data_IF_732566966190
#
_entry.id   IF_732566966190
#
_cell.length_a   1.000
_cell.length_b   1.000
_cell.length_c   1.000
_cell.angle_alpha   90.00
_cell.angle_beta   90.00
_cell.angle_gamma   90.00
#
_symmetry.space_group_name_H-M   'P 1'
#
loop_
_entity.id
_entity.type
_entity.pdbx_description
1 polymer ?
#
# COMPACT_ATOMS: atom_id res chain seq x y z
N UNK A 1 36.03 32.54 -13.61
CA UNK A 1 34.91 32.03 -13.89
C UNK A 1 34.07 31.25 -13.61
N UNK A 2 33.20 30.92 -12.41
CA UNK A 2 32.29 29.88 -11.67
C UNK A 2 30.95 30.44 -12.23
N UNK A 3 30.45 29.42 -12.42
CA UNK A 3 29.13 29.88 -13.02
C UNK A 3 28.10 29.42 -11.68
N UNK A 4 27.13 30.07 -12.07
CA UNK A 4 25.91 29.43 -10.46
C UNK A 4 25.26 28.41 -10.90
N UNK A 5 25.47 27.44 -10.14
CA UNK A 5 24.41 26.24 -11.12
C UNK A 5 23.18 25.86 -10.34
N UNK A 6 21.95 26.89 -10.90
CA UNK A 6 21.04 26.86 -10.55
C UNK A 6 20.09 25.80 -11.02
N UNK A 7 20.24 24.84 -9.84
CA UNK A 7 19.18 24.16 -9.15
C UNK A 7 17.55 24.25 -9.35
N UNK A 8 16.71 23.97 -10.29
CA UNK A 8 15.73 24.05 -10.13
C UNK A 8 14.95 23.34 -9.08
N UNK A 9 14.45 24.35 -7.82
CA UNK A 9 13.90 24.24 -6.60
C UNK A 9 12.15 23.99 -6.87
N UNK A 10 12.02 22.62 -7.33
CA UNK A 10 10.27 22.19 -8.09
C UNK A 10 9.67 22.15 -6.22
N UNK A 11 9.08 23.01 -5.76
CA UNK A 11 8.20 23.30 -4.91
C UNK A 11 7.17 22.64 -5.10
N UNK A 12 6.90 21.32 -4.38
CA UNK A 12 5.51 20.83 -4.19
C UNK A 12 4.39 21.80 -4.27
N UNK A 13 3.30 21.56 -5.57
CA UNK A 13 2.03 22.43 -5.71
C UNK A 13 1.62 21.54 -4.83
N UNK A 14 1.29 22.20 -3.63
CA UNK A 14 0.19 21.73 -2.33
C UNK A 14 -1.58 22.26 -2.76
N UNK A 15 -1.69 21.03 -3.27
CA UNK A 15 -3.19 21.46 -4.29
C UNK A 15 -4.24 21.34 -3.11
N UNK A 16 -4.92 22.74 -2.64
CA UNK A 16 -5.48 22.60 -1.46
C UNK A 16 -6.90 21.22 -1.35
N UNK A 17 -6.60 20.76 -0.72
CA UNK A 17 -7.69 19.01 -0.36
C UNK A 17 -8.71 19.70 0.33
N UNK A 18 -9.56 19.68 -0.47
CA UNK A 18 -10.90 19.80 -0.17
C UNK A 18 -11.37 18.38 1.05
N UNK A 19 -11.71 18.97 2.21
CA UNK A 19 -11.89 17.93 3.20
C UNK A 19 -13.01 17.20 2.50
N UNK A 20 -13.13 15.85 2.52
CA UNK A 20 -14.43 14.83 2.45
C UNK A 20 -15.08 14.30 4.11
N UNK A 21 -16.49 15.87 3.78
CA UNK A 21 -17.46 15.91 4.88
C UNK A 21 -18.16 14.76 4.90
N UNK A 22 -18.72 13.94 3.89
CA UNK A 22 -19.30 12.63 3.76
C UNK A 22 -18.11 11.23 4.54
N UNK A 23 -19.16 11.03 5.68
CA UNK A 23 -18.50 9.67 6.81
C UNK A 23 -18.58 8.59 5.64
N UNK A 24 -17.02 7.98 5.18
CA UNK A 24 -17.47 6.66 4.29
C UNK A 24 -17.54 5.56 5.18
N UNK A 25 -18.19 4.85 4.69
CA UNK A 25 -18.62 3.26 5.67
C UNK A 25 -17.85 2.38 4.66
N UNK A 26 -17.00 1.89 5.29
CA UNK A 26 -16.65 0.78 4.66
C UNK A 26 -16.48 -0.80 5.78
N UNK A 27 -16.98 -1.94 4.93
CA UNK A 27 -16.97 -3.06 5.65
C UNK A 27 -15.82 -4.01 5.61
N UNK A 28 -15.71 -3.91 7.32
CA UNK A 28 -14.38 -4.66 7.86
C UNK A 28 -14.51 -6.30 7.80
N UNK A 29 -13.88 -7.09 7.26
CA UNK A 29 -13.56 -8.57 7.40
C UNK A 29 -12.83 -8.67 8.43
N UNK A 30 -12.47 -9.50 9.45
CA UNK A 30 -11.39 -9.91 10.45
C UNK A 30 -10.91 -11.20 10.23
N UNK A 31 -9.60 -11.29 9.34
CA UNK A 31 -9.13 -12.66 8.89
C UNK A 31 -7.91 -13.24 10.18
N UNK A 32 -8.25 -14.40 10.59
CA UNK A 32 -7.86 -14.80 11.93
C UNK A 32 -6.74 -15.13 11.38
N UNK A 33 -6.20 -15.78 10.73
CA UNK A 33 -4.53 -16.19 10.19
C UNK A 33 -3.88 -14.88 10.36
N UNK A 34 -4.43 -13.75 10.13
CA UNK A 34 -2.81 -12.59 10.48
C UNK A 34 -3.78 -11.96 11.23
N UNK A 35 -4.15 -11.96 11.79
CA UNK A 35 -5.27 -11.45 13.20
C UNK A 35 -5.36 -9.62 13.00
N UNK A 36 -6.02 -9.71 11.97
CA UNK A 36 -6.21 -8.13 11.14
C UNK A 36 -7.28 -7.52 10.78
N UNK A 37 -7.66 -6.78 10.89
CA UNK A 37 -8.99 -6.23 10.07
C UNK A 37 -8.71 -5.71 8.33
N UNK A 38 -9.33 -6.64 7.49
CA UNK A 38 -9.17 -5.93 5.83
C UNK A 38 -10.59 -5.32 5.72
N UNK A 39 -10.44 -4.77 4.44
CA UNK A 39 -11.59 -4.26 3.59
C UNK A 39 -11.06 -4.51 2.36
N UNK A 40 -12.35 -4.63 1.47
CA UNK A 40 -12.04 -4.79 -0.50
C UNK A 40 -12.38 -3.44 -1.19
N UNK A 41 -10.97 -3.37 -1.98
CA UNK A 41 -10.91 -2.52 -2.81
C UNK A 41 -10.51 -2.75 -4.16
N UNK A 42 -10.80 -2.26 -5.16
CA UNK A 42 -9.96 -2.16 -6.34
C UNK A 42 -9.11 -1.18 -6.97
N UNK A 43 -8.30 -2.12 -7.73
CA UNK A 43 -7.14 -1.47 -8.16
C UNK A 43 -7.43 -1.52 -10.04
N UNK A 44 -6.67 -0.72 -10.81
CA UNK A 44 -6.29 -1.21 -12.22
C UNK A 44 -7.99 -0.87 -13.08
N UNK A 45 -7.50 -1.29 -14.28
CA UNK A 45 -8.84 -1.27 -15.56
C UNK A 45 -8.25 -2.24 -16.30
N UNK A 46 -9.28 -3.21 -16.18
CA UNK A 46 -10.28 -3.80 -16.01
C UNK A 46 -9.81 -3.94 -14.01
N UNK A 47 -10.96 -3.75 -13.29
CA UNK A 47 -10.54 -3.72 -11.47
C UNK A 47 -10.18 -4.80 -11.38
N UNK A 48 -8.93 -4.84 -10.30
CA UNK A 48 -8.77 -6.06 -9.09
C UNK A 48 -9.05 -5.86 -8.06
N UNK A 49 -9.73 -6.97 -7.39
CA UNK A 49 -10.10 -6.83 -6.39
C UNK A 49 -9.04 -6.85 -5.16
N UNK A 50 -8.87 -6.41 -4.11
CA UNK A 50 -7.72 -6.67 -2.83
C UNK A 50 -8.52 -6.42 -1.44
N UNK A 51 -8.16 -7.51 -1.00
CA UNK A 51 -8.33 -7.54 0.53
C UNK A 51 -7.38 -6.50 1.53
N UNK A 52 -7.36 -5.78 1.80
CA UNK A 52 -5.92 -4.29 2.29
C UNK A 52 -6.23 -4.44 3.94
N UNK A 53 -5.14 -4.53 4.85
CA UNK A 53 -5.03 -4.19 6.11
C UNK A 53 -4.92 -2.47 6.38
N UNK A 54 -6.00 -2.15 7.44
CA UNK A 54 -5.70 -1.36 7.84
C UNK A 54 -5.20 -0.85 9.42
N UNK A 55 -4.38 -0.10 9.07
CA UNK A 55 -3.15 1.00 10.20
C UNK A 55 -3.63 1.96 9.94
N UNK A 56 -3.52 2.48 11.35
CA UNK A 56 -3.91 4.53 11.61
C UNK A 56 -2.36 4.96 11.51
N UNK A 57 -1.18 4.18 11.45
CA UNK A 57 0.00 4.70 11.70
C UNK A 57 0.98 5.55 10.67
N UNK A 58 0.07 4.84 9.03
CA UNK A 58 1.27 5.69 8.04
C UNK A 58 0.21 6.09 6.87
N UNK A 59 0.41 6.63 6.02
CA UNK A 59 -0.66 7.77 5.04
C UNK A 59 -0.56 7.08 3.89
N UNK A 60 0.33 5.62 3.90
CA UNK A 60 0.71 4.75 2.87
C UNK A 60 -0.46 4.10 2.15
N UNK A 61 -0.97 3.73 0.95
CA UNK A 61 -1.76 2.42 0.63
C UNK A 61 -0.75 1.87 -0.47
N UNK A 62 -0.48 0.68 -0.25
CA UNK A 62 0.13 -0.09 -0.98
C UNK A 62 -0.72 -1.63 -1.24
N UNK A 63 -0.04 -2.22 -2.46
CA UNK A 63 -0.77 -3.47 -2.77
C UNK A 63 0.30 -4.47 -2.86
N UNK A 64 0.37 -5.86 -2.49
CA UNK A 64 1.73 -6.39 -3.31
C UNK A 64 1.30 -7.07 -4.68
N UNK A 65 2.59 -6.71 -5.30
CA UNK A 65 2.48 -7.28 -6.78
C UNK A 65 2.79 -8.50 -7.11
N UNK A 66 2.34 -9.44 -8.27
CA UNK A 66 2.65 -10.71 -8.58
C UNK A 66 4.55 -10.68 -8.70
N UNK A 67 5.10 -9.56 -8.71
CA UNK A 67 6.74 -9.55 -8.76
C UNK A 67 7.28 -10.16 -7.39
N UNK A 68 6.54 -10.00 -6.66
CA UNK A 68 6.64 -10.50 -4.84
C UNK A 68 7.37 -12.05 -4.86
N UNK A 69 6.37 -13.08 -5.93
CA UNK A 69 7.00 -14.28 -5.74
C UNK A 69 8.22 -14.60 -7.26
N UNK A 70 9.21 -14.38 -7.49
CA UNK A 70 9.93 -14.40 -8.55
C UNK A 70 11.31 -15.42 -8.42
N UNK A 71 11.47 -15.74 -9.27
CA UNK A 71 12.99 -16.84 -9.45
C UNK A 71 13.75 -16.34 -8.61
N UNK A 72 14.19 -15.22 -8.07
CA UNK A 72 15.44 -14.79 -7.28
C UNK A 72 15.32 -14.99 -5.61
N UNK A 73 13.98 -14.59 -5.38
CA UNK A 73 13.54 -14.29 -3.77
C UNK A 73 12.32 -14.64 -4.08
N UNK A 74 11.81 -15.09 -2.81
CA UNK A 74 10.22 -15.84 -2.43
C UNK A 74 9.79 -14.83 -1.25
N UNK A 75 9.50 -13.17 -1.55
CA UNK A 75 9.46 -12.14 -0.49
C UNK A 75 7.64 -12.77 0.35
N UNK A 76 6.90 -13.57 -0.79
CA UNK A 76 5.54 -13.30 -0.37
C UNK A 76 4.89 -15.09 -0.17
N UNK A 77 6.14 -15.86 0.49
CA UNK A 77 6.30 -17.67 0.62
C UNK A 77 4.72 -17.84 0.87
N UNK A 78 4.10 -17.00 2.17
CA UNK A 78 3.36 -17.43 3.03
C UNK A 78 2.08 -17.41 2.40
N UNK A 79 2.12 -15.97 1.29
CA UNK A 79 1.10 -15.62 0.97
C UNK A 79 0.40 -16.01 -0.62
N UNK A 80 -0.51 -16.69 -0.62
CA UNK A 80 -1.05 -17.69 -1.99
C UNK A 80 -1.61 -16.63 -3.24
N UNK A 81 -2.39 -15.42 -3.04
CA UNK A 81 -3.13 -14.76 -3.41
C UNK A 81 -3.28 -13.40 -2.47
N UNK A 82 -4.17 -12.31 -3.32
CA UNK A 82 -3.74 -11.00 -3.40
C UNK A 82 -3.11 -9.96 -3.71
N UNK A 83 -2.50 -10.76 -4.98
CA UNK A 83 -1.88 -10.22 -5.63
C UNK A 83 -1.99 -9.00 -7.11
N UNK A 84 -1.82 -8.10 -7.03
CA UNK A 84 -1.81 -6.90 -7.71
C UNK A 84 -1.47 -7.51 -9.05
N UNK A 85 -1.64 -7.74 -10.55
CA UNK A 85 -1.40 -8.08 -11.85
C UNK A 85 -0.94 -6.96 -12.58
N UNK A 86 0.07 -7.01 -12.93
CA UNK A 86 0.32 -5.46 -13.97
C UNK A 86 0.00 -5.69 -15.21
N UNK A 87 0.41 -6.92 -15.59
CA UNK A 87 -0.06 -7.40 -17.13
C UNK A 87 -1.47 -7.27 -17.34
N UNK A 88 -2.46 -7.37 -16.42
CA UNK A 88 -3.45 -7.30 -16.60
C UNK A 88 -4.74 -5.71 -16.34
N UNK A 89 -3.78 -4.92 -16.05
CA UNK A 89 -4.33 -3.45 -15.78
C UNK A 89 -3.51 -2.69 -17.17
N UNK A 90 -4.98 -2.03 -18.19
CA UNK A 90 -4.57 -0.82 -19.45
C UNK A 90 -4.17 0.46 -18.54
N UNK A 91 -4.33 0.66 -17.28
CA UNK A 91 -4.06 2.10 -16.77
C UNK A 91 -2.85 2.22 -15.87
N UNK A 92 -2.28 1.25 -15.95
CA UNK A 92 -1.06 1.53 -15.23
C UNK A 92 0.36 2.49 -15.89
N UNK A 93 1.02 2.61 -15.22
CA UNK A 93 1.94 4.09 -15.51
C UNK A 93 3.24 3.31 -15.11
N UNK A 94 4.11 3.21 -16.05
CA UNK A 94 4.93 2.01 -15.61
C UNK A 94 6.48 2.83 -15.15
N UNK A 95 6.47 3.11 -14.36
CA UNK A 95 7.18 3.71 -13.34
C UNK A 95 7.19 2.72 -12.07
N UNK A 96 7.78 2.15 -11.90
CA UNK A 96 8.29 1.29 -11.08
C UNK A 96 9.54 1.88 -9.66
N UNK A 97 9.57 3.20 -9.30
CA UNK A 97 10.55 3.67 -8.15
C UNK A 97 9.95 2.83 -6.59
N UNK A 98 11.39 2.60 -6.57
CA UNK A 98 11.68 1.64 -5.65
C UNK A 98 11.24 2.37 -4.46
N UNK A 99 10.26 1.78 -3.08
CA UNK A 99 10.01 1.80 -1.86
C UNK A 99 10.21 0.94 -0.95
N UNK A 100 10.77 1.51 -0.03
CA UNK A 100 11.03 0.61 1.13
C UNK A 100 10.02 1.26 2.38
N UNK A 101 9.19 0.47 3.15
CA UNK A 101 8.48 0.64 4.02
C UNK A 101 8.87 0.14 5.43
N UNK A 102 9.25 0.96 6.61
CA UNK A 102 9.65 0.14 7.40
C UNK A 102 8.63 0.19 8.63
N UNK A 103 8.14 -1.05 9.20
CA UNK A 103 7.22 -0.61 9.95
C UNK A 103 7.69 -1.23 11.23
N UNK A 104 7.79 -1.06 12.23
CA UNK A 104 7.96 -1.68 13.95
C UNK A 104 7.30 -2.72 13.63
N UNK A 105 7.56 -3.73 13.67
CA UNK A 105 7.35 -5.46 14.38
C UNK A 105 7.40 -5.27 15.78
N UNK A 106 6.10 -5.29 16.65
CA UNK A 106 6.40 -5.34 17.87
C UNK A 106 5.18 -6.63 18.84
N UNK A 107 5.22 -6.83 19.42
CA UNK A 107 4.44 -8.08 20.35
C UNK A 107 4.20 -7.21 21.44
N UNK A 108 2.43 -7.46 21.95
CA UNK A 108 1.53 -6.79 22.45
C UNK A 108 1.12 -7.94 23.61
N UNK A 109 1.64 -8.48 24.40
CA UNK A 109 1.28 -9.74 25.43
C UNK A 109 0.50 -8.93 26.53
N UNK A 110 -0.78 -8.45 25.91
CA UNK A 110 -1.77 -8.47 26.93
C UNK A 110 -2.29 -9.48 27.90
N UNK A 111 -1.56 -9.77 28.74
CA UNK A 111 -2.84 -10.65 29.64
C UNK A 111 -3.48 -9.73 30.22
N UNK A 112 -4.88 -9.90 29.16
CA UNK A 112 -5.98 -9.95 30.14
C UNK A 112 -6.35 -10.62 31.28
N UNK A 113 -6.10 -11.10 32.14
CA UNK A 113 -6.17 -11.91 33.27
C UNK A 113 -7.82 -10.79 33.58
N UNK A 114 -8.58 -11.76 33.29
CA UNK A 114 -10.12 -11.66 34.02
C UNK A 114 -10.14 -11.90 35.54
#
# INVERSE_FOLDING_TARGET
>A
MTTPNNTPTNTPIITPITPITTPLKINLTFKKSLIQWTFSIEFGTPPQTFNIAIGTTSNLLWVVSEFCMNSIGNACKDQTTNFFNTFLSNTILGNYPELTIKYIKGSILSDLSE
#
